data_IF_905618755809
#
_entry.id   IF_905618755809
#
_cell.length_a   1.000
_cell.length_b   1.000
_cell.length_c   1.000
_cell.angle_alpha   90.00
_cell.angle_beta   90.00
_cell.angle_gamma   90.00
#
_symmetry.space_group_name_H-M   'P 1'
#
loop_
_entity.id
_entity.type
_entity.pdbx_description
1 polymer ?
#
# COMPACT_ATOMS: atom_id res chain seq x y z
N UNK A 1 30.96 -0.20 -6.25
CA UNK A 1 30.08 0.91 -6.98
C UNK A 1 29.11 -0.47 -7.54
N UNK A 2 28.27 -0.43 -6.25
CA UNK A 2 26.65 -1.41 -7.15
C UNK A 2 26.55 -0.83 -8.17
N UNK A 3 26.41 -1.93 -9.21
CA UNK A 3 25.16 -1.01 -10.39
C UNK A 3 23.82 -1.38 -10.11
N UNK A 4 23.43 0.08 -9.76
CA UNK A 4 22.33 -0.19 -9.41
C UNK A 4 21.47 -0.53 -11.12
N UNK A 5 21.21 -1.44 -11.72
CA UNK A 5 20.62 -2.09 -12.47
C UNK A 5 19.39 -2.27 -12.13
N UNK A 6 18.15 -1.67 -12.66
CA UNK A 6 17.08 -2.60 -12.14
C UNK A 6 16.67 -3.48 -13.49
N UNK A 7 16.31 -4.74 -12.85
CA UNK A 7 16.09 -5.75 -14.13
C UNK A 7 14.07 -6.35 -14.05
N UNK A 8 13.88 -5.69 -12.62
CA UNK A 8 12.22 -6.44 -12.68
C UNK A 8 11.58 -5.04 -11.84
N UNK A 9 10.16 -4.69 -12.24
CA UNK A 9 9.07 -3.83 -11.20
C UNK A 9 8.18 -4.84 -10.93
N UNK A 10 7.89 -4.45 -9.44
CA UNK A 10 6.81 -5.08 -8.92
C UNK A 10 5.87 -4.20 -8.52
N UNK A 11 4.37 -4.42 -8.48
CA UNK A 11 3.33 -4.01 -8.02
C UNK A 11 3.11 -4.84 -7.30
N UNK A 12 3.16 -4.44 -5.77
CA UNK A 12 3.04 -5.33 -4.16
C UNK A 12 1.87 -4.49 -4.00
N UNK A 13 0.64 -5.57 -3.54
CA UNK A 13 -0.31 -4.91 -2.94
C UNK A 13 -1.90 -5.16 -2.49
N UNK A 14 -2.39 -4.71 -1.19
CA UNK A 14 -3.50 -4.96 -0.57
C UNK A 14 -4.64 -4.57 -0.64
N UNK A 15 -5.89 -4.42 -1.45
CA UNK A 15 -6.48 -3.24 -2.25
C UNK A 15 -7.99 -4.21 -1.97
N UNK A 16 -8.65 -3.50 -1.02
CA UNK A 16 -10.19 -4.14 -1.23
C UNK A 16 -11.41 -3.93 -1.67
N UNK A 17 -10.90 -2.09 -2.67
CA UNK A 17 -11.77 -1.80 -2.88
C UNK A 17 -12.00 -1.16 -4.55
N UNK A 18 -10.23 -1.39 -4.41
CA UNK A 18 -9.54 -1.23 -5.70
C UNK A 18 -8.67 0.11 -6.40
N UNK A 19 -8.44 0.94 -5.30
CA UNK A 19 -8.14 2.22 -5.41
C UNK A 19 -6.53 2.25 -4.96
N UNK A 20 -6.23 1.41 -3.82
CA UNK A 20 -4.72 1.09 -3.71
C UNK A 20 -4.09 0.70 -4.88
N UNK A 21 -4.99 -0.61 -5.57
CA UNK A 21 -4.49 -1.59 -6.96
C UNK A 21 -4.08 -0.19 -7.74
N UNK A 22 -5.05 0.77 -7.89
CA UNK A 22 -4.80 1.15 -9.23
C UNK A 22 -3.72 2.52 -9.30
N UNK A 23 -3.59 3.50 -7.85
CA UNK A 23 -2.49 4.10 -7.57
C UNK A 23 -1.26 3.02 -7.95
N UNK A 24 -0.93 1.82 -7.18
CA UNK A 24 0.05 1.12 -7.25
C UNK A 24 0.65 0.31 -8.15
N UNK A 25 -0.06 0.01 -8.98
CA UNK A 25 -0.26 -0.09 -10.71
C UNK A 25 0.56 0.36 -11.41
N UNK A 26 -0.28 1.96 -11.53
CA UNK A 26 0.14 2.78 -12.21
C UNK A 26 1.21 3.46 -11.91
N UNK A 27 1.94 3.49 -11.19
CA UNK A 27 3.53 4.25 -10.57
C UNK A 27 4.06 3.18 -11.04
N UNK A 28 4.13 2.18 -10.61
CA UNK A 28 4.73 0.62 -10.87
C UNK A 28 5.25 0.37 -13.01
N UNK A 29 4.08 0.68 -13.39
CA UNK A 29 3.87 0.55 -14.90
C UNK A 29 5.07 1.30 -15.28
N UNK A 30 4.47 2.89 -14.87
CA UNK A 30 5.66 4.46 -15.17
C UNK A 30 6.52 3.89 -14.84
N UNK A 31 7.08 3.09 -13.58
CA UNK A 31 8.77 2.77 -13.60
C UNK A 31 9.10 1.68 -14.39
N UNK A 32 8.27 0.86 -14.40
CA UNK A 32 8.74 -0.40 -15.47
C UNK A 32 8.85 0.00 -17.01
N UNK A 33 8.03 0.99 -17.61
CA UNK A 33 8.72 1.40 -18.46
C UNK A 33 9.44 2.44 -18.49
N UNK A 34 9.88 3.28 -17.70
CA UNK A 34 11.38 3.87 -17.73
C UNK A 34 12.26 3.40 -17.56
N UNK A 35 12.75 1.96 -17.26
CA UNK A 35 13.54 1.64 -16.73
C UNK A 35 13.68 0.38 -17.94
N UNK A 36 12.56 0.20 -18.91
CA UNK A 36 12.64 -1.02 -20.45
C UNK A 36 12.85 -2.18 -19.48
N UNK A 37 11.95 -2.57 -18.15
CA UNK A 37 11.75 -3.93 -17.66
C UNK A 37 11.09 -4.34 -17.17
N UNK A 38 10.74 -5.99 -17.48
CA UNK A 38 9.06 -6.19 -16.75
C UNK A 38 8.50 -5.97 -15.71
N UNK A 39 7.09 -5.78 -15.82
CA UNK A 39 6.32 -5.60 -14.69
C UNK A 39 5.53 -7.14 -14.18
N UNK A 40 5.72 -7.63 -12.93
CA UNK A 40 5.29 -8.49 -12.25
C UNK A 40 4.25 -7.65 -11.61
N UNK A 41 2.61 -8.45 -10.99
CA UNK A 41 2.01 -7.91 -10.22
C UNK A 41 1.87 -8.92 -8.65
N UNK A 42 1.65 -8.47 -7.91
CA UNK A 42 1.75 -9.32 -6.38
C UNK A 42 0.63 -8.93 -5.72
N UNK A 43 -1.08 -9.11 -5.97
CA UNK A 43 -2.09 -8.87 -4.96
C UNK A 43 -2.32 -9.95 -3.91
N UNK A 44 -1.71 -9.46 -2.57
CA UNK A 44 -2.23 -10.59 -1.54
C UNK A 44 -3.29 -9.53 -0.83
N UNK A 45 -4.35 -9.39 -1.40
CA UNK A 45 -5.48 -9.00 -0.74
C UNK A 45 -6.63 -10.33 -0.66
N UNK A 46 -6.59 -11.18 -1.26
CA UNK A 46 -7.05 -12.52 -0.12
C UNK A 46 -6.33 -13.22 0.45
N UNK A 47 -6.75 -14.15 1.49
CA UNK A 47 -6.14 -15.23 1.93
C UNK A 47 -5.44 -16.08 1.44
N UNK A 48 -5.77 -16.66 0.54
CA UNK A 48 -5.05 -17.82 -0.46
C UNK A 48 -3.31 -16.97 -0.81
N UNK A 49 -3.49 -16.01 -1.18
CA UNK A 49 -2.05 -14.95 -1.45
C UNK A 49 -1.08 -14.90 -0.12
N UNK A 50 -1.66 -14.81 0.71
CA UNK A 50 -0.67 -15.06 2.32
C UNK A 50 -0.53 -16.01 2.80
N UNK A 51 -0.70 -17.06 2.17
CA UNK A 51 0.40 -18.70 3.07
C UNK A 51 1.45 -18.55 2.19
N UNK A 52 2.06 -18.36 1.57
CA UNK A 52 3.82 -18.18 1.40
C UNK A 52 4.26 -16.61 1.48
N UNK A 53 5.44 -16.57 1.67
CA UNK A 53 6.23 -15.15 1.71
C UNK A 53 6.44 -15.07 0.41
N UNK A 54 6.61 -13.77 0.64
CA UNK A 54 7.37 -13.01 -1.27
C UNK A 54 9.07 -13.02 -1.39
N UNK A 55 9.54 -13.40 -2.14
CA UNK A 55 10.97 -13.00 -2.31
C UNK A 55 11.23 -12.27 -3.52
N UNK A 56 12.13 -11.20 -3.02
CA UNK A 56 13.02 -10.31 -4.18
C UNK A 56 14.33 -10.28 -4.05
N UNK A 57 15.19 -9.81 -4.89
CA UNK A 57 16.06 -8.88 -5.04
C UNK A 57 16.84 -8.11 -5.65
N UNK A 58 18.40 -7.92 -4.99
CA UNK A 58 19.17 -6.23 -5.46
C UNK A 58 18.51 -5.69 -6.89
N UNK A 59 18.09 -6.30 -7.74
CA UNK A 59 17.89 -5.77 -8.98
C UNK A 59 16.14 -5.37 -9.16
N UNK A 60 15.70 -5.40 -8.51
CA UNK A 60 14.14 -5.58 -8.34
C UNK A 60 13.41 -4.44 -7.45
N UNK A 61 12.94 -3.75 -8.10
CA UNK A 61 11.99 -2.13 -8.10
C UNK A 61 10.66 -2.63 -7.54
N UNK A 62 10.36 -2.37 -5.93
CA UNK A 62 8.83 -2.66 -5.46
C UNK A 62 8.34 -1.68 -5.20
N UNK A 63 7.05 -0.88 -6.40
CA UNK A 63 5.86 -0.22 -5.58
C UNK A 63 5.18 -0.97 -4.93
N UNK A 64 4.75 -0.50 -3.37
CA UNK A 64 4.25 -1.54 -2.15
C UNK A 64 3.00 -0.60 -1.81
N UNK A 65 1.94 -1.40 -2.00
CA UNK A 65 1.05 -0.29 -1.61
C UNK A 65 -0.17 -0.35 -0.65
N UNK A 66 -0.95 0.00 0.04
CA UNK A 66 -1.31 -0.13 1.35
C UNK A 66 -2.34 0.76 1.84
N UNK A 67 -3.97 0.34 1.99
CA UNK A 67 -4.71 1.23 2.29
C UNK A 67 -4.10 1.86 3.83
N UNK A 68 -4.98 3.17 4.24
CA UNK A 68 -4.95 3.48 5.51
C UNK A 68 -5.91 3.09 6.50
N UNK A 69 -6.12 2.52 7.55
CA UNK A 69 -7.06 2.18 8.33
C UNK A 69 -6.99 2.66 9.48
N UNK A 70 -7.87 3.57 10.15
CA UNK A 70 -7.69 4.36 11.65
C UNK A 70 -6.16 5.01 11.90
N UNK A 71 -5.67 5.32 10.90
CA UNK A 71 -4.42 6.37 10.61
C UNK A 71 -3.30 5.28 10.68
N UNK A 72 -3.34 3.95 10.45
CA UNK A 72 -2.40 3.10 10.45
C UNK A 72 -2.40 1.86 8.83
N UNK A 73 -1.59 1.04 8.93
CA UNK A 73 -1.52 -0.08 8.05
C UNK A 73 -2.46 -1.24 8.63
N UNK A 74 -3.53 -1.73 8.14
CA UNK A 74 -5.00 -2.66 8.68
C UNK A 74 -4.01 -3.67 9.84
N UNK A 75 -4.63 -3.47 10.27
CA UNK A 75 -3.98 -4.27 11.58
C UNK A 75 -4.24 -5.86 11.36
N UNK A 76 -5.34 -6.27 10.66
CA UNK A 76 -5.17 -7.97 10.61
C UNK A 76 -4.19 -8.01 9.80
N UNK A 77 -3.23 -7.26 9.13
CA UNK A 77 -2.40 -7.48 7.94
C UNK A 77 -1.54 -7.19 8.50
N UNK A 78 -0.87 -6.55 9.53
CA UNK A 78 0.22 -5.90 9.55
C UNK A 78 1.46 -7.44 9.75
N UNK A 79 0.77 -7.95 10.65
CA UNK A 79 2.12 -9.27 10.73
C UNK A 79 2.85 -10.25 9.80
N UNK A 80 1.49 -9.72 9.03
CA UNK A 80 2.02 -10.06 7.03
C UNK A 80 3.01 -9.82 6.57
N UNK A 81 2.62 -8.48 6.41
CA UNK A 81 3.23 -7.21 6.29
C UNK A 81 4.96 -7.49 6.81
N UNK A 82 5.01 -7.15 8.24
CA UNK A 82 6.28 -7.59 8.52
C UNK A 82 7.19 -9.10 8.79
N UNK A 83 6.40 -9.76 8.09
CA UNK A 83 7.20 -11.12 7.66
C UNK A 83 7.33 -11.79 6.58
N UNK A 84 6.30 -11.58 6.04
CA UNK A 84 5.65 -12.34 4.38
C UNK A 84 6.18 -11.56 3.55
N UNK A 85 7.35 -10.59 3.64
CA UNK A 85 8.07 -10.13 2.40
C UNK A 85 9.76 -9.72 2.61
N UNK A 86 10.32 -10.29 1.63
CA UNK A 86 11.74 -10.54 2.05
C UNK A 86 12.29 -9.68 1.27
N UNK A 87 13.26 -8.42 1.36
CA UNK A 87 13.28 -7.65 0.38
C UNK A 87 14.75 -8.04 -0.52
N UNK A 88 15.71 -8.52 0.92
CA UNK A 88 17.15 -9.24 -0.09
C UNK A 88 17.60 -7.97 -0.63
N UNK A 89 17.99 -6.49 -0.40
CA UNK A 89 18.42 -5.28 -0.77
C UNK A 89 17.49 -4.97 -2.26
N UNK A 90 16.51 -5.72 -2.69
CA UNK A 90 15.64 -4.67 -2.80
C UNK A 90 15.12 -3.22 -3.26
N UNK A 91 15.17 -2.33 -3.84
CA UNK A 91 14.47 -1.19 -3.53
C UNK A 91 12.96 -0.96 -3.53
N UNK A 92 12.40 -0.24 -2.53
CA UNK A 92 10.76 0.34 -2.20
C UNK A 92 10.74 1.68 -2.50
N UNK A 93 9.70 1.57 -3.20
CA UNK A 93 8.30 2.53 -3.22
C UNK A 93 7.39 2.42 -2.75
N UNK A 94 7.07 2.72 -1.08
CA UNK A 94 5.97 2.75 -0.67
C UNK A 94 4.83 3.80 -0.61
N UNK A 95 3.62 3.71 -0.32
CA UNK A 95 2.21 4.01 -1.18
C UNK A 95 1.54 3.59 -0.33
N UNK A 96 0.51 4.92 0.31
CA UNK A 96 -0.24 4.74 1.09
C UNK A 96 -1.84 5.27 0.59
N UNK A 97 -2.64 4.82 1.03
CA UNK A 97 -4.22 5.34 0.06
C UNK A 97 -4.74 5.65 1.39
N UNK A 98 -5.70 6.83 1.04
CA UNK A 98 -7.04 6.90 2.30
C UNK A 98 -7.58 7.69 1.96
N UNK A 99 -9.09 7.58 2.82
CA UNK A 99 -9.80 8.27 2.67
C UNK A 99 -10.10 9.70 2.36
N UNK A 100 -9.52 10.37 2.21
CA UNK A 100 -9.79 11.94 2.67
C UNK A 100 -9.75 12.61 3.78
N UNK A 101 -9.43 11.87 5.23
CA UNK A 101 -9.37 12.28 6.20
C UNK A 101 -7.91 13.01 6.33
N UNK A 102 -7.41 11.60 6.36
CA UNK A 102 -5.25 11.66 6.83
C UNK A 102 -4.87 10.81 6.64
N UNK A 103 -3.83 9.95 6.55
CA UNK A 103 -2.83 8.99 6.60
C UNK A 103 -2.00 8.63 7.30
N UNK A 104 -2.58 9.90 8.70
CA UNK A 104 -1.51 9.80 10.10
C UNK A 104 -0.17 9.22 9.58
N UNK A 105 0.00 8.03 10.63
CA UNK A 105 1.03 7.17 10.87
C UNK A 105 1.20 6.02 9.35
N UNK A 106 -0.29 5.63 8.80
CA UNK A 106 0.58 4.81 8.04
C UNK A 106 1.76 4.48 6.77
N UNK A 107 1.85 5.81 6.15
CA UNK A 107 2.82 5.89 5.76
C UNK A 107 4.54 5.59 6.49
N UNK A 108 4.62 6.15 7.45
CA UNK A 108 5.98 5.92 8.24
C UNK A 108 5.46 4.48 8.75
N UNK A 109 4.72 3.63 9.32
CA UNK A 109 4.82 2.19 9.63
C UNK A 109 5.03 1.42 8.15
N UNK A 110 4.79 1.76 6.77
CA UNK A 110 4.72 1.00 6.05
C UNK A 110 6.57 1.17 5.90
N UNK A 111 7.03 2.19 5.40
CA UNK A 111 8.05 2.43 5.25
C UNK A 111 9.12 1.54 6.53
N UNK A 112 8.87 1.63 7.66
CA UNK A 112 9.55 1.29 8.79
C UNK A 112 9.15 -0.61 8.63
N UNK A 113 8.15 -1.05 8.24
CA UNK A 113 8.17 -2.52 7.85
C UNK A 113 9.41 -2.84 6.63
N UNK A 114 8.73 -2.05 5.63
CA UNK A 114 9.66 -2.60 4.63
C UNK A 114 11.20 -2.07 4.60
N UNK A 115 11.93 -1.40 5.16
CA UNK A 115 13.12 -1.62 5.86
C UNK A 115 13.90 -2.79 6.90
N UNK A 116 12.83 -2.95 8.11
CA UNK A 116 12.95 -4.35 8.35
C UNK A 116 12.82 -5.43 7.90
N UNK A 117 12.07 -5.65 6.81
CA UNK A 117 11.97 -6.82 6.16
C UNK A 117 13.09 -6.91 4.54
N UNK A 118 13.90 -5.62 5.13
CA UNK A 118 15.55 -5.81 3.86
C UNK A 118 15.23 -5.10 2.44
N UNK A 119 14.42 -4.30 2.83
CA UNK A 119 13.99 -3.56 1.38
C UNK A 119 15.29 -2.26 1.52
N UNK A 120 15.19 -1.46 0.62
CA UNK A 120 15.47 0.19 0.81
C UNK A 120 14.73 1.43 0.38
N UNK A 121 13.96 2.14 1.19
CA UNK A 121 12.91 2.53 0.52
C UNK A 121 13.57 4.21 0.01
N UNK A 122 13.41 3.95 -1.44
CA UNK A 122 13.74 5.64 -2.05
C UNK A 122 12.78 6.46 -2.12
N UNK A 123 11.49 6.40 -2.33
CA UNK A 123 10.54 7.28 -2.71
C UNK A 123 9.73 6.39 -1.16
N UNK A 124 8.46 7.55 -1.15
CA UNK A 124 7.43 7.38 -0.76
C UNK A 124 6.23 8.45 -0.80
N UNK A 125 5.03 8.15 -1.10
CA UNK A 125 3.83 8.77 -1.31
C UNK A 125 2.17 8.36 -0.76
N UNK A 126 1.65 9.16 -0.21
CA UNK A 126 0.35 9.06 0.15
C UNK A 126 -0.65 9.77 -0.63
N UNK A 127 -1.75 9.13 -0.88
CA UNK A 127 -2.68 9.08 -2.23
C UNK A 127 -4.35 9.43 -1.53
N UNK A 128 -4.89 10.50 -1.60
CA UNK A 128 -6.51 10.30 -1.26
C UNK A 128 -6.79 10.28 -2.21
N UNK A 129 -8.13 8.77 -1.78
CA UNK A 129 -9.04 8.11 -2.53
C UNK A 129 -10.23 8.25 -2.26
N UNK A 130 -11.26 7.95 -2.87
CA UNK A 130 -12.32 7.84 -2.55
C UNK A 130 -12.81 6.85 -1.21
N UNK A 131 -13.47 7.09 -0.36
CA UNK A 131 -13.54 6.99 0.90
C UNK A 131 -14.54 5.40 0.89
N UNK A 132 -14.25 4.12 1.48
CA UNK A 132 -14.73 3.04 1.37
C UNK A 132 -15.62 2.85 1.25
N UNK A 133 -16.34 3.88 2.65
CA UNK A 133 -17.79 3.64 2.98
C UNK A 133 -18.88 4.61 2.33
N UNK A 134 -18.54 5.50 1.30
CA UNK A 134 -19.04 6.41 1.08
C UNK A 134 -18.89 7.35 0.03
N UNK A 135 -19.85 7.20 -1.03
CA UNK A 135 -19.67 7.93 -2.28
C UNK A 135 -19.41 9.77 -2.05
N UNK A 136 -19.18 9.78 -1.06
CA UNK A 136 -19.72 11.52 -0.69
C UNK A 136 -17.95 12.00 -0.47
N UNK A 137 -17.11 11.39 0.26
CA UNK A 137 -16.07 11.92 0.17
C UNK A 137 -15.26 11.18 -0.82
N UNK A 138 -14.37 12.16 -0.48
CA UNK A 138 -13.42 12.43 -2.08
C UNK A 138 -14.06 11.44 -3.52
N UNK A 139 -15.16 11.73 -3.55
CA UNK A 139 -16.16 11.07 -4.70
C UNK A 139 -14.74 11.64 -6.33
N UNK A 140 -14.51 10.47 -7.32
CA UNK A 140 -14.16 10.75 -8.10
C UNK A 140 -12.33 10.69 -8.34
N UNK A 141 -11.64 10.91 -6.78
CA UNK A 141 -10.48 10.23 -6.40
C UNK A 141 -9.97 8.98 -6.26
N UNK A 142 -8.76 8.71 -6.65
CA UNK A 142 -7.82 9.61 -7.52
C UNK A 142 -7.62 10.32 -8.85
N UNK A 143 -8.00 11.67 -8.65
CA UNK A 143 -8.37 12.15 -10.53
C UNK A 143 -6.99 12.58 -11.05
N UNK A 144 -6.95 13.71 -12.07
CA UNK A 144 -6.18 14.33 -12.80
C UNK A 144 -5.05 14.79 -12.23
N UNK A 145 -5.31 15.38 -10.77
CA UNK A 145 -4.11 15.91 -10.11
C UNK A 145 -3.40 14.42 -9.20
N UNK A 146 -4.50 14.13 -8.35
CA UNK A 146 -3.63 13.14 -8.20
C UNK A 146 -3.06 12.05 -8.74
N UNK A 147 -2.98 12.22 -10.32
CA UNK A 147 -2.15 10.84 -11.23
C UNK A 147 -0.77 12.07 -11.47
N UNK A 148 -1.15 12.81 -11.41
CA UNK A 148 -0.35 13.80 -11.77
C UNK A 148 1.06 14.12 -10.47
N UNK A 149 0.90 14.23 -9.35
CA UNK A 149 1.74 14.44 -8.34
C UNK A 149 2.07 12.34 -8.36
N UNK A 150 1.48 11.92 -8.28
CA UNK A 150 1.99 10.51 -8.80
C UNK A 150 2.87 10.11 -9.78
N UNK A 151 2.61 10.90 -10.80
CA UNK A 151 3.85 10.99 -12.11
C UNK A 151 5.00 11.40 -11.37
N UNK A 152 4.91 12.32 -10.30
CA UNK A 152 6.01 13.43 -10.16
C UNK A 152 6.68 12.45 -9.29
N UNK A 153 6.44 11.59 -8.18
CA UNK A 153 6.85 10.36 -7.57
C UNK A 153 7.63 9.78 -8.52
N UNK A 154 7.17 9.05 -9.05
CA UNK A 154 8.00 8.20 -10.34
C UNK A 154 8.90 9.19 -10.91
N UNK A 155 8.84 10.00 -11.27
CA UNK A 155 10.44 10.96 -11.77
C UNK A 155 10.97 11.49 -10.97
N UNK A 156 10.97 11.48 -9.77
CA UNK A 156 11.49 11.51 -8.52
C UNK A 156 12.65 10.19 -8.36
N UNK A 157 11.70 9.48 -8.57
CA UNK A 157 12.52 7.71 -8.14
C UNK A 157 13.00 7.90 -9.17
N UNK A 158 12.95 7.51 -10.45
CA UNK A 158 14.02 7.25 -11.53
C UNK A 158 14.86 8.57 -11.27
N UNK A 159 15.04 9.22 -11.40
CA UNK A 159 16.37 10.62 -11.05
C UNK A 159 17.17 10.21 -9.85
N UNK A 160 16.50 9.36 -8.79
CA UNK A 160 17.10 9.13 -7.55
C UNK A 160 17.64 7.58 -8.12
N UNK A 161 17.17 6.99 -8.57
CA UNK A 161 17.76 5.59 -8.94
C UNK A 161 19.32 5.75 -10.05
N UNK A 162 18.87 6.68 -11.36
CA UNK A 162 19.94 6.80 -12.14
C UNK A 162 21.11 7.86 -11.53
N UNK A 163 21.01 8.77 -10.66
CA UNK A 163 22.26 8.98 -9.71
C UNK A 163 22.76 7.94 -8.60
N UNK A 164 22.32 7.21 -8.19
CA UNK A 164 22.42 6.65 -6.91
C UNK A 164 23.82 5.24 -7.15
N UNK A 165 25.03 5.48 -6.50
CA UNK A 165 26.48 5.08 -6.55
C UNK A 165 26.51 4.08 -5.32
N UNK A 166 25.03 4.13 -4.36
CA UNK A 166 24.88 3.16 -3.05
C UNK A 166 23.66 3.23 -2.61
N UNK A 167 23.54 2.33 -1.91
CA UNK A 167 22.33 1.86 -0.99
C UNK A 167 21.50 3.87 -0.43
N UNK A 168 20.61 3.95 -0.62
CA UNK A 168 20.34 5.14 0.45
C UNK A 168 19.96 4.99 1.40
N UNK A 169 20.12 5.99 2.45
CA UNK A 169 19.54 5.83 3.45
C UNK A 169 17.85 6.14 3.84
N UNK A 170 17.32 5.30 4.70
CA UNK A 170 15.55 5.37 4.64
C UNK A 170 15.23 6.73 4.43
N UNK A 171 13.82 6.49 3.59
CA UNK A 171 13.30 7.61 3.20
C UNK A 171 12.72 8.04 4.47
N UNK A 172 12.71 9.36 5.25
CA UNK A 172 12.22 10.13 5.97
C UNK A 172 10.99 10.84 5.72
N UNK A 173 9.80 10.28 6.45
CA UNK A 173 8.44 10.48 5.83
C UNK A 173 7.36 11.08 7.19
N UNK A 174 7.29 11.82 7.13
CA UNK A 174 6.17 12.69 8.60
C UNK A 174 5.22 11.62 9.17
N UNK A 175 5.31 11.24 10.22
CA UNK A 175 4.48 10.35 11.21
C UNK A 175 5.32 9.69 12.53
N UNK A 176 5.10 8.65 12.38
CA UNK A 176 5.37 8.31 13.35
C UNK A 176 4.83 6.51 13.65
N UNK A 177 6.22 5.70 13.20
CA UNK A 177 5.81 3.99 13.22
C UNK A 177 4.75 3.57 14.17
N UNK A 178 5.27 3.77 15.28
CA UNK A 178 4.90 3.00 16.56
C UNK A 178 3.49 3.80 16.91
N UNK A 179 3.19 4.69 16.33
CA UNK A 179 1.91 5.00 17.01
C UNK A 179 0.63 4.50 17.14
N UNK A 180 -0.09 4.56 18.22
CA UNK A 180 -1.44 4.05 17.97
C UNK A 180 -2.07 4.39 16.96
N UNK A 181 -3.16 3.41 17.24
CA UNK A 181 -4.22 3.46 16.04
C UNK A 181 -5.44 4.82 16.48
N UNK A 182 -6.02 5.55 15.10
CA UNK A 182 -6.45 6.43 15.56
C UNK A 182 -7.84 6.23 16.12
N UNK A 183 -7.93 6.54 17.05
CA UNK A 183 -9.58 6.85 17.97
C UNK A 183 -10.50 7.47 17.86
N UNK A 184 -11.85 7.10 16.90
CA UNK A 184 -12.49 8.26 16.88
C UNK A 184 -13.31 8.61 17.67
N UNK A 185 -13.93 9.79 18.71
CA UNK A 185 -14.68 10.71 19.63
C UNK A 185 -16.06 10.58 18.58
N UNK A 186 -17.01 9.88 19.47
CA UNK A 186 -18.24 10.32 19.76
C UNK A 186 -18.38 11.66 19.83
N UNK A 187 -19.63 12.18 19.97
CA UNK A 187 -20.71 13.26 19.79
C UNK A 187 -20.09 13.86 21.44
N UNK A 188 -20.42 13.32 22.35
CA UNK A 188 -20.00 13.15 23.47
C UNK A 188 -18.05 13.02 24.45
N UNK A 189 -17.44 13.47 22.93
CA UNK A 189 -16.38 13.42 23.25
C UNK A 189 -15.38 12.18 23.69
N UNK A 190 -16.10 11.20 23.75
CA UNK A 190 -15.32 9.84 24.25
C UNK A 190 -15.18 8.88 23.15
N UNK A 191 -14.51 8.32 23.67
CA UNK A 191 -13.16 7.61 22.64
C UNK A 191 -14.40 6.16 22.65
N UNK A 192 -14.50 6.42 21.11
CA UNK A 192 -15.70 5.10 20.41
C UNK A 192 -15.22 3.65 19.64
N UNK A 193 -16.11 3.08 20.05
CA UNK A 193 -15.15 1.31 19.77
C UNK A 193 -15.82 0.86 18.69
N UNK A 194 -15.67 0.59 17.78
CA UNK A 194 -15.55 0.00 16.34
C UNK A 194 -16.80 -0.80 16.74
N UNK A 195 -17.54 -0.98 15.84
CA UNK A 195 -19.06 -2.60 16.28
C UNK A 195 -18.31 -3.33 15.42
N UNK A 196 -17.49 -4.30 16.13
CA UNK A 196 -17.77 -5.74 16.18
C UNK A 196 -18.57 -6.64 15.34
N UNK A 197 -19.14 -6.20 14.04
CA UNK A 197 -20.32 -6.63 13.43
C UNK A 197 -19.72 -7.98 12.28
N UNK A 198 -20.90 -8.78 12.33
CA UNK A 198 -20.25 -10.43 11.54
C UNK A 198 -21.72 -10.38 10.36
N UNK A 199 -21.24 -10.57 9.52
CA UNK A 199 -22.53 -10.65 8.18
C UNK A 199 -23.00 -11.90 8.95
N UNK A 200 -24.38 -11.79 8.50
CA UNK A 200 -25.22 -13.02 9.09
C UNK A 200 -26.14 -13.56 7.90
N UNK A 201 -26.00 -14.51 7.60
CA UNK A 201 -26.79 -15.47 6.39
C UNK A 201 -28.29 -15.37 6.84
N UNK A 202 -29.73 -15.29 6.58
CA UNK A 202 -30.47 -16.45 6.73
C UNK A 202 -30.37 -17.24 6.22
N UNK A 203 -30.53 -18.30 6.62
CA UNK A 203 -30.46 -19.74 5.74
C UNK A 203 -32.08 -19.80 5.15
N UNK A 204 -33.00 -19.85 5.93
CA UNK A 204 -34.38 -19.85 5.32
C UNK A 204 -34.95 -19.04 4.08
N UNK A 205 -34.04 -17.77 4.00
CA UNK A 205 -34.03 -17.28 2.67
C UNK A 205 -32.89 -17.48 1.67
N UNK A 206 -31.50 -17.86 2.13
CA UNK A 206 -30.41 -18.67 1.24
C UNK A 206 -30.74 -19.89 0.09
N UNK A 207 -30.61 -19.06 -0.54
CA UNK A 207 -30.94 -20.16 -2.28
C UNK A 207 -29.39 -20.88 -2.73
N UNK A 208 -28.74 -20.50 -1.75
CA UNK A 208 -27.01 -21.07 -1.75
C UNK A 208 -26.44 -20.42 -3.21
N UNK A 209 -27.06 -19.74 -4.15
CA UNK A 209 -26.35 -18.81 -5.17
C UNK A 209 -25.15 -18.65 -5.43
N UNK A 210 -24.38 -18.63 -4.00
CA UNK A 210 -22.79 -17.98 -4.45
C UNK A 210 -22.53 -16.60 -4.05
N UNK A 211 -23.56 -15.60 -4.91
CA UNK A 211 -23.19 -14.14 -4.46
C UNK A 211 -22.41 -13.94 -3.48
N UNK A 212 -22.70 -13.92 -2.48
CA UNK A 212 -21.97 -13.33 -1.41
C UNK A 212 -20.82 -13.77 -1.61
N UNK A 213 -20.27 -15.16 -1.68
CA UNK A 213 -19.01 -15.05 -1.43
C UNK A 213 -18.35 -14.91 -2.30
N UNK A 214 -18.98 -14.48 -3.84
CA UNK A 214 -18.15 -13.82 -5.05
C UNK A 214 -17.66 -12.30 -4.91
N UNK A 215 -18.36 -11.87 -4.06
CA UNK A 215 -18.41 -10.44 -3.58
C UNK A 215 -18.00 -10.16 -2.76
N UNK A 216 -17.66 -10.56 -1.36
CA UNK A 216 -16.88 -10.63 -0.24
C UNK A 216 -15.53 -11.68 -0.16
#
# INVERSE_FOLDING_TARGET
PIPMNISQVYAVYFSATGNTRKVTTTLANALAVSFDVPLEVRDFTLPAAREEAYEFAAGDLVVFGMPTYAGKLPNKLLDFVKSGFHGNGALAVPVVTFGNRSFDNSLAELCACLEGDGFHTIGAGAFACRHAFTDVLANGRPDSDDMAELAKLGSAVVGRIVRMTEYPAPVTVDGDADAPYYRPLGLDGEPKVFLKAKPKTDLDKCIHCGVCASLC
#
